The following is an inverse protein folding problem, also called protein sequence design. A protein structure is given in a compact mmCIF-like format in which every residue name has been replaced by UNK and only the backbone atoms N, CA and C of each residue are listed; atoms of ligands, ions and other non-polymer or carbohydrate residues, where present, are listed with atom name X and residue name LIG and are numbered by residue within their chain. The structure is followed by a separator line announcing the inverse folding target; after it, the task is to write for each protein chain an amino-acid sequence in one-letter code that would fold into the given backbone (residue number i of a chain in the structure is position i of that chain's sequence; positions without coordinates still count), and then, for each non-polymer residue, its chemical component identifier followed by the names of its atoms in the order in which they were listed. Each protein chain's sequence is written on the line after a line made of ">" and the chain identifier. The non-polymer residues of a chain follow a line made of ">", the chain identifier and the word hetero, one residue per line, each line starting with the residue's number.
data_IF_745598731808
#
_entry.id   IF_745598731808
#
_cell.length_a   1.000
_cell.length_b   1.000
_cell.length_c   1.000
_cell.angle_alpha   90.00
_cell.angle_beta   90.00
_cell.angle_gamma   90.00
#
_symmetry.space_group_name_H-M   'P 1'
#
loop_
_entity.id
_entity.type
_entity.pdbx_description
1 polymer ?
#
# COMPACT_ATOMS: atom_id res chain seq x y z
N UNK A 1 4.50 14.85 52.66
CA UNK A 1 3.87 15.66 51.52
C UNK A 1 2.61 14.54 50.15
N UNK A 2 2.94 13.44 50.24
CA UNK A 2 2.25 12.57 49.48
C UNK A 2 1.02 12.21 50.30
N UNK A 3 1.34 11.57 51.66
CA UNK A 3 -0.24 11.40 52.10
C UNK A 3 -1.13 11.88 52.46
N UNK A 4 -0.92 13.63 52.68
CA UNK A 4 -2.05 14.32 52.82
C UNK A 4 -2.62 14.68 51.12
N UNK A 5 -2.25 14.87 50.21
CA UNK A 5 -2.57 14.82 49.19
C UNK A 5 -3.70 13.65 48.75
N UNK A 6 -3.08 12.37 48.94
CA UNK A 6 -3.73 11.20 48.71
C UNK A 6 -5.33 11.27 49.67
N UNK A 7 -4.78 12.14 50.86
CA UNK A 7 -5.82 11.79 51.54
C UNK A 7 -7.12 13.00 51.21
N UNK A 8 -6.86 14.15 50.37
CA UNK A 8 -7.47 15.49 49.96
C UNK A 8 -7.98 15.09 48.49
N UNK A 9 -7.56 13.74 47.94
CA UNK A 9 -8.18 13.25 46.40
C UNK A 9 -8.74 12.14 46.87
N UNK A 10 -9.18 11.65 47.88
CA UNK A 10 -10.15 10.99 48.84
C UNK A 10 -9.96 9.52 48.30
N UNK A 11 -8.85 9.32 47.69
CA UNK A 11 -7.85 7.96 47.51
C UNK A 11 -7.76 7.09 48.51
N UNK A 12 -8.65 6.15 49.06
CA UNK A 12 -8.17 5.43 50.24
C UNK A 12 -8.13 3.89 49.45
N UNK A 13 -6.82 3.35 49.85
CA UNK A 13 -7.45 2.09 49.25
C UNK A 13 -8.02 0.52 50.60
N UNK A 14 -8.51 1.59 51.60
CA UNK A 14 -9.11 0.53 52.59
C UNK A 14 -10.72 0.96 52.51
N UNK A 15 -11.26 -0.39 52.26
CA UNK A 15 -12.76 -0.20 52.44
C UNK A 15 -13.23 0.16 53.74
N UNK A 16 -14.21 0.83 54.14
CA UNK A 16 -14.60 1.55 55.28
C UNK A 16 -15.72 0.80 55.74
N UNK A 17 -15.91 0.34 57.07
CA UNK A 17 -16.81 -0.11 57.93
C UNK A 17 -18.36 0.29 57.29
N UNK A 18 -18.21 1.76 57.08
CA UNK A 18 -19.78 2.65 57.01
C UNK A 18 -20.12 2.34 55.04
N UNK A 19 -18.79 2.40 54.20
CA UNK A 19 -19.26 1.47 52.90
C UNK A 19 -19.81 0.75 53.20
N UNK A 20 -18.93 -0.56 53.54
CA UNK A 20 -19.19 -2.11 53.14
C UNK A 20 -20.87 -2.31 53.46
N UNK A 21 -21.26 -1.64 54.67
CA UNK A 21 -23.15 -1.71 55.30
C UNK A 21 -23.73 -0.89 54.67
N UNK A 22 -22.99 0.13 53.69
CA UNK A 22 -24.36 0.58 52.76
C UNK A 22 -24.51 0.00 51.39
N UNK A 23 -23.03 -0.75 51.06
CA UNK A 23 -23.20 -1.80 49.44
C UNK A 23 -24.05 -2.90 49.87
N UNK A 24 -24.09 -3.37 51.17
CA UNK A 24 -24.83 -4.67 51.52
C UNK A 24 -26.01 -4.42 51.55
N UNK A 25 -26.66 -3.27 51.98
CA UNK A 25 -27.81 -2.28 52.01
C UNK A 25 -28.36 -2.40 50.47
N UNK A 26 -27.64 -2.30 49.93
CA UNK A 26 -28.28 -1.30 48.22
C UNK A 26 -27.89 -2.31 47.02
N UNK A 27 -27.26 -3.83 47.99
CA UNK A 27 -27.35 -5.09 47.22
C UNK A 27 -28.76 -5.59 47.33
N UNK A 28 -29.10 -5.86 48.41
CA UNK A 28 -30.08 -6.26 48.77
C UNK A 28 -31.74 -5.95 48.06
N UNK A 29 -31.31 -4.87 48.52
CA UNK A 29 -32.51 -3.94 47.77
C UNK A 29 -33.12 -3.95 45.87
N UNK A 30 -31.59 -4.58 45.68
CA UNK A 30 -31.35 -4.27 44.32
C UNK A 30 -31.89 -6.15 43.98
N UNK A 31 -31.00 -7.36 44.63
CA UNK A 31 -31.62 -8.21 44.73
C UNK A 31 -33.06 -8.92 45.27
N UNK A 32 -33.95 -8.13 45.76
CA UNK A 32 -35.23 -8.07 45.91
C UNK A 32 -36.19 -7.52 44.66
N UNK A 33 -35.38 -6.61 43.91
CA UNK A 33 -36.21 -6.11 42.86
C UNK A 33 -35.65 -7.13 41.48
N UNK A 34 -34.59 -7.93 41.51
CA UNK A 34 -34.55 -8.79 39.90
C UNK A 34 -32.94 -8.11 39.87
N UNK A 35 -32.51 -7.01 40.15
CA UNK A 35 -31.57 -6.74 38.92
C UNK A 35 -29.94 -7.28 39.55
N UNK A 36 -29.46 -6.94 38.42
CA UNK A 36 -27.80 -7.06 38.55
C UNK A 36 -27.30 -6.10 39.22
N UNK A 37 -26.31 -6.33 39.79
CA UNK A 37 -25.86 -4.76 40.48
C UNK A 37 -23.92 -5.10 40.31
N UNK A 38 -23.56 -3.66 40.02
CA UNK A 38 -22.29 -3.08 39.84
C UNK A 38 -22.10 -1.92 41.11
N UNK A 39 -21.07 -2.58 42.12
CA UNK A 39 -20.58 -1.28 42.92
C UNK A 39 -19.57 -0.61 42.67
N UNK A 40 -19.85 1.12 42.78
CA UNK A 40 -18.93 2.11 42.60
C UNK A 40 -18.55 2.70 43.71
N UNK A 41 -17.58 2.73 44.61
CA UNK A 41 -17.12 3.70 45.44
C UNK A 41 -16.32 4.89 44.51
N UNK A 42 -16.58 6.09 44.48
CA UNK A 42 -15.62 7.17 43.74
C UNK A 42 -14.92 7.12 42.55
N UNK A 43 -16.11 6.32 41.97
CA UNK A 43 -15.81 6.27 40.80
C UNK A 43 -14.67 4.89 40.54
N UNK A 44 -14.62 3.76 41.13
CA UNK A 44 -13.83 2.47 41.24
C UNK A 44 -14.82 1.44 41.56
N UNK A 45 -14.59 0.43 40.82
CA UNK A 45 -15.22 -0.71 40.87
C UNK A 45 -15.09 -1.36 41.74
N UNK A 46 -15.83 -2.12 42.59
CA UNK A 46 -15.49 -2.80 44.51
C UNK A 46 -15.39 -3.96 43.41
N UNK A 47 -14.80 -5.38 43.22
CA UNK A 47 -15.21 -6.52 43.10
C UNK A 47 -15.81 -6.79 44.58
N UNK A 48 -16.81 -7.68 44.41
CA UNK A 48 -17.50 -8.38 45.07
C UNK A 48 -16.34 -9.92 45.89
N UNK A 49 -15.19 -10.54 45.27
CA UNK A 49 -14.62 -11.05 46.04
C UNK A 49 -13.71 -10.10 46.78
N UNK A 50 -13.57 -8.96 46.89
CA UNK A 50 -13.00 -7.97 47.78
C UNK A 50 -13.70 -7.42 49.15
N UNK A 51 -15.13 -7.09 48.57
CA UNK A 51 -16.39 -7.39 49.68
C UNK A 51 -16.29 -8.30 50.95
N UNK A 52 -16.09 -9.48 50.44
CA UNK A 52 -16.34 -10.95 50.41
C UNK A 52 -15.13 -11.78 51.83
N UNK A 53 -13.71 -10.86 51.34
CA UNK A 53 -12.26 -11.07 52.39
C UNK A 53 -12.54 -9.93 53.49
N UNK A 54 -13.43 -8.63 53.16
CA UNK A 54 -13.54 -7.51 54.18
C UNK A 54 -14.51 -8.29 55.14
N UNK A 55 -15.67 -9.02 54.97
CA UNK A 55 -16.79 -9.78 55.79
C UNK A 55 -16.22 -10.46 56.52
N UNK A 56 -15.33 -11.74 55.63
CA UNK A 56 -14.48 -12.78 56.69
C UNK A 56 -13.29 -12.14 57.79
N UNK A 57 -13.08 -11.25 57.60
CA UNK A 57 -12.07 -10.50 58.24
C UNK A 57 -12.83 -10.11 59.44
N UNK A 58 -14.21 -9.19 58.93
CA UNK A 58 -14.98 -8.37 60.19
C UNK A 58 -16.24 -8.80 60.23
N UNK A 59 -16.81 -10.18 60.96
CA UNK A 59 -17.57 -11.14 61.16
C UNK A 59 -19.25 -9.94 61.21
N UNK A 60 -18.66 -9.01 62.61
CA UNK A 60 -19.56 -7.97 63.43
C UNK A 60 -20.07 -7.14 62.24
N UNK A 61 -19.83 -6.99 61.33
CA UNK A 61 -19.86 -6.16 60.58
C UNK A 61 -21.43 -6.78 59.46
N UNK A 62 -21.55 -8.21 59.75
CA UNK A 62 -22.35 -8.76 59.16
C UNK A 62 -24.00 -8.83 60.03
N UNK A 63 -23.64 -8.66 61.35
CA UNK A 63 -24.85 -8.58 61.92
C UNK A 63 -25.29 -7.56 62.05
N UNK A 64 -24.22 -6.42 62.20
CA UNK A 64 -24.69 -5.40 62.08
C UNK A 64 -25.85 -4.46 60.87
N UNK A 65 -25.68 -5.28 59.59
CA UNK A 65 -26.01 -4.96 58.62
C UNK A 65 -27.25 -5.15 58.64
N UNK A 66 -28.54 -5.91 59.24
CA UNK A 66 -29.64 -6.07 60.13
C UNK A 66 -30.21 -4.89 60.81
N UNK A 67 -29.76 -4.35 61.61
CA UNK A 67 -30.08 -3.23 62.39
C UNK A 67 -29.79 -1.72 62.10
N UNK A 68 -28.82 -1.37 60.38
CA UNK A 68 -28.51 -0.09 60.26
C UNK A 68 -29.73 0.36 59.89
N UNK A 69 -29.77 2.18 60.16
CA UNK A 69 -30.74 2.70 59.88
C UNK A 69 -30.98 3.15 58.30
N UNK A 70 -31.87 3.14 57.78
CA UNK A 70 -32.02 3.92 56.48
C UNK A 70 -31.71 5.41 56.36
N UNK A 71 -30.50 6.02 55.83
CA UNK A 71 -29.96 7.51 54.87
C UNK A 71 -30.47 6.77 53.72
N UNK A 72 -30.86 7.61 52.82
CA UNK A 72 -30.87 7.93 51.98
C UNK A 72 -29.75 8.47 51.00
N UNK A 73 -29.33 9.11 52.08
CA UNK A 73 -28.28 10.71 51.75
C UNK A 73 -27.06 10.11 52.31
N UNK A 74 -26.91 9.32 52.92
CA UNK A 74 -25.88 8.81 53.28
C UNK A 74 -24.83 7.71 52.38
N UNK A 75 -25.41 7.24 51.19
CA UNK A 75 -24.17 6.65 50.06
C UNK A 75 -23.84 7.94 49.19
N UNK A 76 -24.76 8.72 48.44
CA UNK A 76 -24.36 10.01 48.12
C UNK A 76 -23.04 10.82 48.89
N UNK A 77 -22.98 11.24 50.18
CA UNK A 77 -21.80 11.61 51.15
C UNK A 77 -21.15 10.66 51.21
N UNK A 78 -20.78 9.14 50.43
CA UNK A 78 -19.87 8.33 50.79
C UNK A 78 -19.60 7.82 49.56
N UNK A 79 -20.44 8.49 48.16
CA UNK A 79 -19.66 8.49 46.76
C UNK A 79 -19.47 7.03 46.81
N UNK A 80 -20.93 6.12 47.16
CA UNK A 80 -21.04 4.93 46.54
C UNK A 80 -22.22 4.88 45.69
N UNK A 81 -22.03 4.29 44.43
CA UNK A 81 -22.98 4.45 43.45
C UNK A 81 -23.27 2.81 42.34
N UNK A 82 -24.37 2.49 42.79
CA UNK A 82 -24.97 1.13 42.79
C UNK A 82 -25.70 1.09 41.10
N UNK A 83 -24.97 0.63 40.26
CA UNK A 83 -26.07 0.53 38.81
C UNK A 83 -25.98 -0.71 38.56
N UNK A 84 -27.37 -0.86 37.73
CA UNK A 84 -26.97 -2.17 36.85
C UNK A 84 -26.12 -1.80 35.82
N UNK A 85 -25.97 -3.49 35.43
CA UNK A 85 -24.81 -2.76 34.15
C UNK A 85 -25.64 -2.52 33.22
N UNK A 86 -25.83 -1.47 32.27
CA UNK A 86 -26.10 -1.28 31.06
C UNK A 86 -26.13 -2.51 30.46
N UNK A 87 -27.00 -3.35 29.62
CA UNK A 87 -26.69 -4.54 28.85
C UNK A 87 -25.85 -3.74 27.90
N UNK A 88 -24.21 -4.77 27.62
CA UNK A 88 -22.70 -4.21 27.60
C UNK A 88 -23.13 -3.69 26.02
N UNK A 89 -22.66 -2.32 25.30
CA UNK A 89 -22.74 -1.94 23.93
C UNK A 89 -22.75 -3.08 23.17
N UNK A 90 -23.80 -4.34 22.23
CA UNK A 90 -23.93 -5.28 21.85
C UNK A 90 -23.83 -4.44 20.12
N UNK A 91 -23.52 -3.30 20.42
CA UNK A 91 -23.17 -2.57 19.21
C UNK A 91 -21.73 -2.98 18.54
N UNK A 92 -20.99 -4.02 19.39
CA UNK A 92 -19.52 -4.21 18.84
C UNK A 92 -19.69 -5.48 17.57
N UNK A 93 -21.31 -6.56 17.84
CA UNK A 93 -21.50 -7.43 17.09
C UNK A 93 -22.31 -7.16 15.68
N UNK A 94 -23.11 -5.89 16.07
CA UNK A 94 -23.72 -5.40 14.64
C UNK A 94 -22.85 -4.28 14.23
N UNK A 95 -22.15 -3.99 14.19
CA UNK A 95 -21.10 -2.90 13.76
C UNK A 95 -19.88 -3.74 12.60
N UNK A 96 -19.37 -4.99 13.41
CA UNK A 96 -18.75 -6.36 13.28
C UNK A 96 -19.75 -6.71 11.70
N UNK A 97 -19.44 -5.57 10.41
CA UNK A 97 -19.86 -6.41 9.53
C UNK A 97 -19.36 -7.70 9.05
N UNK A 98 -19.27 -8.45 7.67
CA UNK A 98 -18.41 -9.58 7.11
C UNK A 98 -17.21 -9.01 7.35
N UNK A 99 -16.15 -9.59 7.14
CA UNK A 99 -14.71 -9.56 7.49
C UNK A 99 -14.34 -8.42 5.69
N UNK A 100 -15.01 -9.35 4.83
CA UNK A 100 -14.50 -8.85 3.50
C UNK A 100 -14.85 -7.02 3.46
N UNK A 101 -15.87 -7.04 3.89
CA UNK A 101 -16.18 -5.16 4.10
C UNK A 101 -15.84 -4.78 5.15
N UNK A 102 -15.31 -5.07 6.25
CA UNK A 102 -14.74 -4.12 7.48
C UNK A 102 -13.33 -4.12 7.51
N UNK A 103 -12.55 -5.46 6.73
CA UNK A 103 -11.35 -5.17 6.95
C UNK A 103 -10.57 -4.04 5.97
N UNK A 104 -11.34 -4.07 4.66
CA UNK A 104 -10.56 -2.88 3.58
C UNK A 104 -10.74 -1.76 4.43
N UNK A 105 -12.02 -0.97 4.72
CA UNK A 105 -12.04 0.49 6.01
C UNK A 105 -10.87 0.56 6.69
N UNK A 106 -11.35 -0.55 7.94
CA UNK A 106 -9.64 -0.84 8.56
C UNK A 106 -8.34 -0.49 7.91
N UNK A 107 -7.73 -1.26 6.89
CA UNK A 107 -6.84 -1.41 6.75
C UNK A 107 -6.57 0.49 5.86
N UNK A 108 -7.04 0.70 4.90
CA UNK A 108 -7.14 1.93 4.32
C UNK A 108 -7.45 3.18 5.03
N UNK A 109 -8.23 3.28 6.39
CA UNK A 109 -8.08 4.02 7.29
C UNK A 109 -6.29 3.61 8.19
N UNK A 110 -5.74 2.83 8.62
CA UNK A 110 -4.09 2.93 8.85
C UNK A 110 -3.22 3.08 7.70
N UNK A 111 -3.58 2.61 6.35
CA UNK A 111 -2.67 2.44 5.16
C UNK A 111 -2.44 4.70 5.05
N UNK A 112 -3.99 4.87 5.14
CA UNK A 112 -3.93 6.91 5.05
C UNK A 112 -3.13 7.24 5.76
N UNK A 113 -3.18 7.29 7.41
CA UNK A 113 -2.66 7.81 8.92
C UNK A 113 -1.27 6.98 8.67
N UNK A 114 -0.81 6.04 8.20
CA UNK A 114 0.54 5.71 7.76
C UNK A 114 0.97 6.31 6.61
N UNK A 115 1.08 6.85 5.57
CA UNK A 115 1.50 7.41 4.30
C UNK A 115 1.37 9.25 5.24
N UNK A 116 0.77 9.70 5.93
CA UNK A 116 0.29 10.88 6.40
C UNK A 116 1.79 11.21 7.35
N UNK A 117 1.67 10.39 8.43
CA UNK A 117 2.55 10.16 9.31
C UNK A 117 3.81 10.02 8.50
N UNK A 118 4.30 9.55 7.69
CA UNK A 118 5.57 8.84 6.91
C UNK A 118 5.76 10.06 6.43
N UNK A 119 5.04 10.77 5.51
CA UNK A 119 5.41 11.89 5.21
C UNK A 119 5.71 13.16 6.08
N UNK A 120 5.07 13.40 7.21
CA UNK A 120 5.61 14.02 8.28
C UNK A 120 6.66 13.86 9.17
N UNK A 121 7.02 12.48 9.50
CA UNK A 121 8.31 11.98 10.01
C UNK A 121 9.17 11.50 9.26
N UNK A 122 9.10 10.28 8.35
CA UNK A 122 9.94 9.57 7.75
C UNK A 122 10.80 9.63 6.70
N UNK A 123 9.60 10.46 5.87
CA UNK A 123 10.08 10.37 4.39
C UNK A 123 10.72 11.79 4.40
N UNK A 124 11.66 11.98 3.57
CA UNK A 124 12.50 12.75 3.31
C UNK A 124 12.35 13.49 1.76
N UNK A 125 11.82 14.74 1.18
CA UNK A 125 11.79 14.71 -0.40
C UNK A 125 13.52 15.41 -0.42
N UNK A 126 13.92 14.91 -1.58
CA UNK A 126 15.29 15.13 -2.06
C UNK A 126 15.61 14.68 -3.50
N UNK A 127 15.99 16.21 -4.14
CA UNK A 127 15.85 16.55 -5.46
C UNK A 127 14.56 15.95 -6.25
N UNK A 128 13.53 16.01 -5.53
CA UNK A 128 11.94 15.92 -6.11
C UNK A 128 11.64 13.87 -6.17
N UNK A 129 12.35 13.55 -5.56
CA UNK A 129 12.53 11.98 -4.98
C UNK A 129 12.00 12.01 -4.07
N UNK A 130 11.18 10.99 -3.16
CA UNK A 130 10.70 11.02 -1.73
C UNK A 130 11.79 9.78 -1.32
N UNK A 131 12.55 9.82 -0.28
CA UNK A 131 13.12 9.15 0.25
C UNK A 131 12.82 8.42 2.23
N UNK A 132 13.15 7.56 2.04
CA UNK A 132 12.78 6.82 3.41
C UNK A 132 14.03 7.30 4.39
N UNK A 133 14.06 6.46 5.68
CA UNK A 133 15.42 6.61 6.52
C UNK A 133 16.28 6.76 5.89
N UNK A 134 16.70 5.39 5.09
CA UNK A 134 18.32 4.90 4.31
C UNK A 134 18.27 5.95 3.26
N UNK A 135 17.92 7.33 3.13
CA UNK A 135 17.85 8.02 1.99
C UNK A 135 18.50 7.33 0.63
N UNK A 136 18.46 6.02 0.15
CA UNK A 136 18.50 5.58 -0.96
C UNK A 136 16.94 6.18 -2.28
N UNK A 137 17.49 6.04 -3.65
CA UNK A 137 16.37 5.54 -3.90
C UNK A 137 15.37 4.56 -3.98
N UNK A 138 13.80 4.43 -4.32
CA UNK A 138 13.10 3.06 -4.04
C UNK A 138 12.31 3.00 -5.78
N UNK A 139 12.64 3.48 -6.45
CA UNK A 139 12.90 3.13 -8.27
C UNK A 139 14.28 2.06 -8.30
N UNK A 140 15.01 2.49 -7.80
CA UNK A 140 16.02 1.72 -7.96
C UNK A 140 16.38 0.38 -7.69
N UNK A 141 16.00 0.76 -6.38
CA UNK A 141 16.18 -0.85 -5.46
C UNK A 141 14.56 -1.59 -6.10
N UNK A 142 13.86 -1.09 -6.33
CA UNK A 142 12.65 -1.99 -6.98
C UNK A 142 13.26 -2.49 -8.40
N UNK A 143 13.74 -1.49 -9.07
CA UNK A 143 13.91 -1.77 -10.27
C UNK A 143 15.10 -3.44 -10.54
N UNK A 144 15.77 -3.09 -9.72
CA UNK A 144 17.06 -3.82 -8.89
C UNK A 144 16.36 -5.44 -8.62
N UNK A 145 15.74 -5.28 -7.85
CA UNK A 145 14.75 -6.25 -7.13
C UNK A 145 14.01 -7.09 -8.06
N UNK A 146 13.21 -6.39 -9.28
CA UNK A 146 12.32 -6.94 -9.92
C UNK A 146 13.51 -7.72 -11.21
N UNK A 147 14.32 -7.06 -11.64
CA UNK A 147 15.17 -8.04 -12.45
C UNK A 147 15.99 -8.83 -11.67
N UNK A 148 16.62 -9.11 -10.53
CA UNK A 148 17.47 -10.44 -9.79
C UNK A 148 15.99 -11.12 -9.66
N UNK A 149 15.05 -10.96 -8.89
CA UNK A 149 13.87 -12.11 -9.21
C UNK A 149 13.73 -12.79 -10.96
N UNK A 150 13.40 -11.86 -11.65
CA UNK A 150 13.70 -12.44 -13.16
C UNK A 150 14.92 -13.03 -13.44
N UNK A 151 16.37 -12.81 -13.03
CA UNK A 151 16.96 -13.38 -13.04
C UNK A 151 17.47 -14.79 -12.65
N UNK A 152 16.94 -14.62 -11.33
CA UNK A 152 16.67 -16.01 -10.84
C UNK A 152 15.58 -17.12 -10.88
N UNK A 153 14.09 -16.32 -12.07
CA UNK A 153 13.70 -17.41 -12.46
C UNK A 153 14.16 -17.83 -13.78
N UNK A 154 14.90 -17.49 -14.69
CA UNK A 154 16.00 -17.90 -15.62
C UNK A 154 16.72 -18.68 -14.96
N UNK A 155 17.79 -18.63 -14.01
CA UNK A 155 18.37 -20.04 -13.41
C UNK A 155 17.83 -20.66 -12.81
N UNK A 156 16.47 -20.96 -12.54
CA UNK A 156 15.72 -22.01 -12.17
C UNK A 156 15.38 -23.22 -13.06
N UNK A 157 14.83 -22.32 -14.30
CA UNK A 157 14.61 -22.96 -15.73
C UNK A 157 16.27 -23.52 -16.63
N UNK A 158 16.99 -22.41 -15.88
CA UNK A 158 18.30 -23.68 -16.14
C UNK A 158 19.01 -24.66 -15.52
N UNK A 159 18.30 -24.99 -14.14
CA UNK A 159 18.21 -25.95 -13.33
C UNK A 159 19.82 -25.66 -12.75
N UNK A 160 20.40 -24.17 -12.49
CA UNK A 160 21.14 -23.33 -12.16
C UNK A 160 20.83 -23.09 -10.48
N UNK A 161 20.44 -23.99 -9.54
CA UNK A 161 19.52 -24.09 -8.69
C UNK A 161 20.73 -22.82 -7.72
N UNK A 162 22.03 -23.42 -7.32
CA UNK A 162 22.85 -22.53 -6.61
C UNK A 162 23.31 -21.10 -7.02
N UNK A 163 23.05 -20.62 -8.16
CA UNK A 163 23.20 -18.93 -8.52
C UNK A 163 21.64 -18.64 -8.12
N UNK A 164 20.75 -19.79 -9.04
CA UNK A 164 19.15 -18.38 -8.40
C UNK A 164 18.91 -18.76 -7.01
N UNK A 165 19.31 -19.65 -5.88
CA UNK A 165 19.09 -19.13 -4.54
C UNK A 165 19.67 -18.19 -4.09
N UNK A 166 21.21 -18.03 -4.52
CA UNK A 166 22.31 -16.93 -4.43
C UNK A 166 21.06 -15.34 -4.70
N UNK A 167 20.83 -15.07 -6.08
CA UNK A 167 20.38 -14.10 -6.75
C UNK A 167 18.63 -13.94 -5.94
N UNK A 168 18.31 -15.19 -5.38
CA UNK A 168 17.11 -14.84 -4.47
C UNK A 168 16.95 -14.94 -3.18
N UNK A 169 18.22 -14.85 -2.58
CA UNK A 169 18.59 -14.53 -1.08
C UNK A 169 18.96 -13.23 -1.31
N UNK A 170 19.81 -12.48 -2.15
CA UNK A 170 20.29 -11.45 -2.01
C UNK A 170 18.58 -9.93 -2.30
N UNK A 171 18.00 -10.78 -3.22
CA UNK A 171 16.59 -10.00 -3.17
C UNK A 171 15.50 -9.77 -1.82
N UNK A 172 16.09 -10.85 -1.07
CA UNK A 172 15.08 -10.87 0.08
C UNK A 172 15.91 -10.21 1.18
N UNK A 173 16.85 -10.01 1.14
CA UNK A 173 17.83 -9.21 2.02
C UNK A 173 17.90 -7.68 1.77
N UNK A 174 17.82 -7.38 0.10
CA UNK A 174 16.97 -6.02 -0.12
C UNK A 174 15.66 -6.05 0.38
N UNK A 175 14.85 -6.71 0.58
CA UNK A 175 13.30 -6.44 0.19
C UNK A 175 13.61 -5.84 2.28
N UNK A 176 14.08 -6.33 2.89
CA UNK A 176 14.46 -6.23 4.64
C UNK A 176 14.78 -5.04 4.73
N UNK A 177 15.95 -4.69 3.94
CA UNK A 177 16.23 -3.52 3.97
C UNK A 177 15.50 -2.35 3.83
N UNK A 178 14.91 -2.36 2.65
CA UNK A 178 13.87 -1.86 2.10
C UNK A 178 12.53 -1.70 3.21
N UNK A 179 12.13 -2.34 3.91
CA UNK A 179 11.31 -2.18 4.74
C UNK A 179 11.56 -1.58 5.98
N UNK A 180 13.10 -1.83 6.12
CA UNK A 180 13.05 -1.60 7.54
C UNK A 180 13.59 0.23 6.81
N UNK A 181 13.81 0.64 6.12
CA UNK A 181 13.81 2.45 5.98
C UNK A 181 12.49 2.67 4.92
N UNK A 182 11.19 2.12 5.60
CA UNK A 182 10.16 2.20 5.15
C UNK A 182 10.39 3.30 3.57
N UNK A 183 10.41 2.57 2.70
CA UNK A 183 10.75 3.16 1.75
C UNK A 183 9.32 3.45 1.08
N UNK A 184 9.13 4.64 0.83
CA UNK A 184 7.89 4.66 0.08
C UNK A 184 7.27 4.14 -1.13
N UNK A 185 7.83 3.54 -2.09
CA UNK A 185 7.48 2.54 -3.24
C UNK A 185 7.53 1.13 -2.85
N UNK A 186 7.78 0.27 -1.58
CA UNK A 186 7.89 -0.88 -0.88
C UNK A 186 6.25 -1.60 -0.93
N UNK A 187 5.23 -1.23 -0.36
CA UNK A 187 4.36 -1.43 -0.67
C UNK A 187 3.65 -1.89 -1.57
N UNK A 188 3.52 0.01 -2.92
CA UNK A 188 2.90 -0.66 -4.24
C UNK A 188 3.71 -1.75 -4.81
N UNK A 189 5.00 -1.84 -4.65
CA UNK A 189 5.92 -3.01 -5.86
C UNK A 189 5.13 -4.49 -4.90
N UNK A 190 5.23 -4.25 -3.79
CA UNK A 190 5.33 -5.77 -3.58
C UNK A 190 3.53 -6.04 -3.17
N UNK A 191 2.51 -5.23 -3.11
CA UNK A 191 1.48 -6.05 -3.40
C UNK A 191 1.20 -6.07 -4.94
N UNK A 192 1.57 -5.22 -5.51
CA UNK A 192 1.81 -5.29 -7.13
C UNK A 192 2.11 -6.94 -7.44
N UNK A 193 3.59 -7.40 -6.80
CA UNK A 193 4.31 -8.61 -7.04
C UNK A 193 2.99 -9.78 -6.60
N UNK A 194 2.61 -9.69 -5.77
CA UNK A 194 1.61 -10.54 -5.14
C UNK A 194 0.26 -11.14 -5.51
N UNK A 195 0.10 -9.60 -6.28
CA UNK A 195 -1.07 -9.58 -7.06
C UNK A 195 -0.78 -10.60 -8.85
N UNK A 196 0.35 -10.67 -9.11
CA UNK A 196 0.63 -11.43 -10.17
C UNK A 196 0.74 -12.47 -10.17
N UNK A 197 1.13 -13.04 -8.93
CA UNK A 197 1.57 -14.33 -8.66
C UNK A 197 -0.12 -15.82 -8.83
N UNK A 198 0.30 -16.70 -9.39
CA UNK A 198 -0.85 -17.73 -9.75
C UNK A 198 -1.12 -18.16 -7.77
N UNK A 199 -2.33 -18.03 -7.64
CA UNK A 199 -2.96 -18.40 -6.01
C UNK A 199 -1.50 -18.87 -4.92
N UNK A 200 -1.60 -20.10 -4.97
CA UNK A 200 -0.25 -21.10 -4.35
C UNK A 200 0.35 -20.18 -3.59
N UNK A 201 1.39 -19.79 -4.87
CA UNK A 201 2.77 -18.89 -5.11
C UNK A 201 2.06 -17.30 -3.70
N UNK A 202 1.27 -16.84 -3.74
CA UNK A 202 0.82 -16.04 -3.77
C UNK A 202 0.11 -15.76 -1.81
N UNK A 203 -0.26 -17.12 -1.49
CA UNK A 203 -0.68 -17.21 -0.11
C UNK A 203 0.85 -17.93 0.69
N UNK A 204 1.61 -17.75 -0.13
CA UNK A 204 3.01 -18.53 0.41
C UNK A 204 3.49 -16.69 0.75
N UNK A 205 3.58 -16.24 -0.21
CA UNK A 205 4.55 -14.69 0.02
C UNK A 205 3.86 -13.93 0.55
N UNK A 206 2.67 -13.99 0.59
CA UNK A 206 2.29 -12.76 1.44
C UNK A 206 1.89 -12.95 2.96
N UNK A 207 2.02 -14.29 2.94
CA UNK A 207 2.50 -14.59 4.65
C UNK A 207 3.65 -14.52 5.03
N UNK A 208 4.60 -14.84 4.20
CA UNK A 208 6.23 -14.40 4.27
C UNK A 208 6.29 -12.78 4.53
N UNK A 209 5.92 -12.08 3.53
CA UNK A 209 5.78 -10.64 3.51
C UNK A 209 5.40 -10.48 5.06
N UNK A 210 3.97 -10.09 5.41
CA UNK A 210 3.57 -9.95 6.59
C UNK A 210 4.81 -10.44 8.03
N UNK A 211 4.58 -11.48 7.78
CA UNK A 211 6.12 -12.11 8.65
C UNK A 211 7.05 -11.64 9.25
N UNK A 212 7.44 -10.96 8.16
CA UNK A 212 9.02 -10.19 7.46
C UNK A 212 8.45 -8.58 8.04
N UNK A 213 7.80 -8.23 7.42
CA UNK A 213 7.04 -6.60 8.46
C UNK A 213 7.23 -6.52 10.09
N UNK A 214 6.61 -7.73 10.36
CA UNK A 214 6.25 -7.93 11.78
C UNK A 214 7.74 -7.87 12.50
N UNK A 215 8.60 -8.83 11.71
CA UNK A 215 9.76 -9.14 12.62
C UNK A 215 11.02 -7.57 12.42
N UNK A 216 10.85 -7.06 11.29
CA UNK A 216 11.27 -5.77 10.79
C UNK A 216 11.21 -4.53 11.58
N UNK A 217 9.75 -3.59 11.58
CA UNK A 217 9.16 -3.26 11.78
C UNK A 217 8.55 -3.09 13.58
N UNK A 218 7.85 -4.45 14.16
CA UNK A 218 7.24 -4.88 14.97
C UNK A 218 5.60 -5.41 14.38
N UNK A 219 4.98 -5.91 15.22
CA UNK A 219 3.58 -6.26 14.88
C UNK A 219 2.57 -5.39 14.96
N UNK A 220 2.77 -4.23 15.52
CA UNK A 220 2.04 -3.42 16.04
C UNK A 220 2.09 -2.23 14.91
N UNK A 221 3.48 -2.44 14.01
CA UNK A 221 3.47 -1.21 13.10
C UNK A 221 2.31 -1.33 11.81
N UNK A 222 2.09 0.08 11.73
CA UNK A 222 1.01 0.46 10.89
C UNK A 222 0.85 -0.44 9.09
N UNK A 223 2.32 -1.04 8.65
CA UNK A 223 2.33 -1.67 7.77
C UNK A 223 2.31 -3.33 7.94
N UNK A 224 2.89 -3.71 8.98
CA UNK A 224 2.56 -4.73 9.59
C UNK A 224 1.31 -5.25 9.86
N UNK A 225 0.16 -4.46 10.77
CA UNK A 225 -1.09 -4.65 10.27
C UNK A 225 -1.63 -4.86 9.56
N UNK A 226 -1.60 -4.03 8.01
CA UNK A 226 -2.09 -3.77 6.88
C UNK A 226 -2.05 -5.65 6.05
N UNK A 227 -0.65 -5.91 5.68
CA UNK A 227 -0.21 -6.70 5.73
C UNK A 227 -0.83 -8.30 6.13
N UNK A 228 -0.99 -8.30 7.79
CA UNK A 228 -1.56 -9.33 8.49
C UNK A 228 -3.17 -8.96 8.35
N UNK A 229 -3.70 -7.84 7.95
CA UNK A 229 -4.90 -8.18 7.45
C UNK A 229 -5.02 -8.21 5.87
N UNK A 230 -4.33 -8.31 5.13
CA UNK A 230 -4.48 -8.64 3.65
C UNK A 230 -4.26 -10.34 3.60
N UNK A 231 -3.49 -11.13 4.38
CA UNK A 231 -3.32 -12.76 4.34
C UNK A 231 -5.12 -12.84 4.30
N UNK A 232 -5.85 -12.42 5.27
CA UNK A 232 -6.95 -12.81 5.29
C UNK A 232 -8.45 -12.42 4.51
N UNK A 233 -8.14 -12.01 3.59
CA UNK A 233 -9.30 -11.12 2.65
C UNK A 233 -8.73 -12.25 1.56
N UNK A 234 -9.63 -12.79 0.37
CA UNK A 234 -9.69 -13.29 -0.21
C UNK A 234 -9.28 -12.18 -1.59
N UNK A 235 -8.61 -13.57 -2.67
CA UNK A 235 -7.93 -12.60 -3.61
C UNK A 235 -8.99 -11.05 -4.46
N UNK A 236 -9.86 -11.49 -4.85
CA UNK A 236 -10.44 -9.73 -5.31
C UNK A 236 -11.13 -9.05 -4.33
N UNK A 237 -11.00 -9.33 -2.82
CA UNK A 237 -11.22 -7.99 -2.14
C UNK A 237 -9.57 -7.67 -2.03
N UNK A 238 -8.45 -8.67 -1.49
CA UNK A 238 -7.15 -7.99 -1.74
C UNK A 238 -6.85 -6.93 -2.61
N UNK A 239 -6.95 -7.13 -3.67
CA UNK A 239 -6.73 -6.12 -5.46
C UNK A 239 -7.12 -4.84 -4.90
N UNK A 240 -9.02 -5.25 -5.00
CA UNK A 240 -9.89 -3.72 -4.42
C UNK A 240 -9.01 -2.90 -3.45
N UNK A 241 -9.21 -3.78 -1.89
CA UNK A 241 -8.27 -3.30 -1.12
C UNK A 241 -7.28 -2.48 -1.30
N UNK A 242 -6.35 -3.07 -2.13
CA UNK A 242 -4.98 -2.77 -2.66
C UNK A 242 -5.14 -1.57 -3.55
N UNK A 243 -5.94 -1.15 -4.46
CA UNK A 243 -6.56 -0.41 -5.67
C UNK A 243 -6.79 0.78 -5.10
N UNK A 244 -7.57 0.45 -3.46
CA UNK A 244 -8.16 1.76 -2.99
C UNK A 244 -7.32 3.04 -2.11
N UNK A 245 -6.18 1.82 -1.26
CA UNK A 245 -5.36 2.43 -0.73
C UNK A 245 -4.18 3.11 -1.44
N UNK A 246 -3.36 2.33 -2.63
CA UNK A 246 -3.47 3.17 -3.59
C UNK A 246 -3.66 4.26 -4.30
N UNK A 247 -4.99 4.56 -4.58
CA UNK A 247 -5.61 5.40 -4.98
C UNK A 247 -5.41 6.93 -4.28
N UNK A 248 -6.58 6.30 -3.20
CA UNK A 248 -5.85 7.53 -1.73
C UNK A 248 -4.33 7.78 -1.32
N UNK A 249 -3.46 7.23 -1.30
CA UNK A 249 -2.19 7.39 -1.43
C UNK A 249 -1.60 8.55 -2.83
N UNK A 250 -2.07 8.16 -3.79
CA UNK A 250 -1.58 8.55 -4.90
C UNK A 250 -2.86 9.98 -4.43
N UNK A 251 -3.79 10.31 -4.42
CA UNK A 251 -4.73 11.42 -4.11
C UNK A 251 -3.89 12.45 -2.98
N UNK A 252 -3.45 12.03 -2.45
CA UNK A 252 -2.24 12.42 -1.03
C UNK A 252 -1.35 13.12 -1.29
N UNK A 253 -0.67 12.23 -2.21
CA UNK A 253 0.97 12.89 -2.25
C UNK A 253 1.18 13.71 -3.60
N UNK A 254 0.40 13.63 -4.57
CA UNK A 254 0.11 14.01 -5.63
C UNK A 254 -0.09 15.76 -5.58
N UNK A 255 -1.05 15.43 -4.42
CA UNK A 255 -1.46 17.54 -4.19
C UNK A 255 0.19 18.12 -3.59
N UNK A 256 1.10 17.29 -2.98
CA UNK A 256 2.48 17.99 -2.46
C UNK A 256 3.25 17.78 -3.53
N UNK A 257 3.33 16.55 -4.37
CA UNK A 257 4.43 16.42 -5.25
C UNK A 257 4.66 16.64 -7.00
N UNK A 258 3.04 16.78 -7.28
CA UNK A 258 2.53 16.79 -8.53
C UNK A 258 2.31 15.48 -9.23
N UNK A 259 1.55 15.39 -9.98
CA UNK A 259 0.93 13.77 -10.53
C UNK A 259 2.39 13.49 -10.94
N UNK A 260 3.41 14.06 -11.45
CA UNK A 260 4.50 13.11 -12.12
C UNK A 260 5.25 12.69 -11.35
N UNK A 261 5.31 12.78 -9.99
CA UNK A 261 6.41 12.58 -8.88
C UNK A 261 6.22 10.36 -9.30
N UNK A 262 7.31 9.97 -8.44
CA UNK A 262 7.81 8.60 -8.72
C UNK A 262 6.85 8.05 -7.95
N UNK A 263 6.79 8.27 -6.86
CA UNK A 263 6.03 7.51 -5.77
C UNK A 263 4.27 7.72 -6.06
N UNK A 264 3.75 9.10 -7.04
CA UNK A 264 2.75 9.01 -7.41
C UNK A 264 2.29 8.41 -8.82
N UNK A 265 3.18 8.33 -9.23
CA UNK A 265 3.28 7.22 -10.54
C UNK A 265 3.30 5.88 -9.90
N UNK A 266 4.21 5.48 -9.22
CA UNK A 266 4.28 4.08 -8.67
C UNK A 266 3.06 3.84 -8.06
N UNK A 267 2.05 4.67 -7.49
CA UNK A 267 0.90 4.23 -6.40
C UNK A 267 -0.05 4.23 -7.83
N UNK A 268 -0.12 5.60 -8.38
CA UNK A 268 -1.44 5.38 -10.32
C UNK A 268 -1.00 3.84 -10.45
N UNK A 269 0.27 3.63 -11.02
CA UNK A 269 0.75 2.62 -11.88
C UNK A 269 -0.12 0.99 -11.11
N UNK A 270 0.24 1.16 -9.68
CA UNK A 270 -0.74 0.02 -9.08
C UNK A 270 -1.93 -0.25 -9.03
N UNK A 271 -2.75 1.32 -9.27
CA UNK A 271 -4.10 0.89 -9.28
C UNK A 271 -4.73 0.59 -11.01
N UNK A 272 -4.23 1.07 -11.82
CA UNK A 272 -3.95 0.86 -13.20
C UNK A 272 -3.75 -0.27 -13.28
N UNK A 273 -3.09 -1.15 -13.08
CA UNK A 273 -2.48 -2.69 -13.24
C UNK A 273 -3.70 -3.56 -12.67
N UNK A 274 -3.89 -2.82 -10.96
CA UNK A 274 -5.12 -3.73 -10.62
C UNK A 274 -6.41 -3.64 -10.66
N UNK A 275 -6.81 -2.27 -11.68
CA UNK A 275 -7.91 -2.15 -12.13
C UNK A 275 -7.98 -3.11 -13.64
N UNK A 276 -7.19 -2.78 -14.38
CA UNK A 276 -7.07 -3.71 -15.73
C UNK A 276 -7.01 -5.13 -15.26
N UNK A 277 -6.53 -5.36 -14.43
CA UNK A 277 -6.40 -7.54 -14.24
C UNK A 277 -8.04 -7.79 -13.45
N UNK A 278 -8.99 -6.76 -13.12
CA UNK A 278 -10.33 -6.82 -12.65
C UNK A 278 -11.05 -6.54 -13.54
N UNK A 279 -10.31 -6.10 -14.77
CA UNK A 279 -11.23 -5.62 -15.64
C UNK A 279 -12.23 -4.33 -15.76
N UNK A 280 -12.08 -3.70 -15.11
CA UNK A 280 -12.62 -2.48 -13.90
C UNK A 280 -12.09 -1.57 -14.41
N UNK A 281 -12.04 -0.73 -16.26
CA UNK A 281 -11.46 -0.12 -16.71
C UNK A 281 -12.53 0.95 -16.50
N UNK A 282 -13.77 1.03 -16.77
CA UNK A 282 -14.45 2.35 -16.77
C UNK A 282 -14.94 2.78 -15.44
N UNK A 283 -14.57 2.53 -14.78
CA UNK A 283 -14.72 3.12 -12.93
C UNK A 283 -14.58 4.31 -12.85
N UNK A 284 -14.43 5.04 -11.82
CA UNK A 284 -14.64 6.29 -11.39
C UNK A 284 -12.90 6.61 -11.00
N UNK A 285 -12.18 5.79 -10.06
CA UNK A 285 -10.64 6.06 -10.10
C UNK A 285 -10.05 6.61 -11.57
N UNK A 286 -10.46 5.45 -12.84
CA UNK A 286 -9.36 5.42 -13.77
C UNK A 286 -10.46 6.68 -14.72
N UNK A 287 -11.60 7.31 -14.84
CA UNK A 287 -11.47 8.39 -15.19
C UNK A 287 -11.20 9.45 -14.46
N UNK A 288 -10.88 9.72 -13.81
CA UNK A 288 -10.39 11.01 -12.99
C UNK A 288 -8.80 10.64 -12.83
N UNK A 289 -7.79 9.74 -13.02
CA UNK A 289 -6.82 9.78 -13.16
C UNK A 289 -6.08 9.95 -14.97
N UNK A 290 -7.78 9.81 -15.93
CA UNK A 290 -7.09 10.10 -17.18
C UNK A 290 -7.48 11.46 -17.25
N UNK A 291 -8.14 11.99 -16.19
CA UNK A 291 -8.91 13.50 -17.10
C UNK A 291 -7.79 13.91 -15.90
N UNK A 292 -6.91 13.72 -14.85
CA UNK A 292 -5.91 14.59 -13.91
C UNK A 292 -4.43 15.03 -14.89
N UNK A 293 -3.90 13.69 -15.99
CA UNK A 293 -3.10 13.72 -16.45
C UNK A 293 -3.29 14.48 -17.96
N UNK A 294 -4.42 14.77 -18.36
CA UNK A 294 -5.22 15.25 -19.59
C UNK A 294 -5.26 16.86 -18.78
N UNK A 295 -5.42 17.24 -17.65
CA UNK A 295 -5.47 18.59 -17.11
C UNK A 295 -4.23 18.92 -16.68
N UNK A 296 -3.27 18.11 -16.28
CA UNK A 296 -1.80 18.59 -16.11
C UNK A 296 -0.77 18.68 -17.38
N UNK A 297 -0.99 17.92 -18.71
CA UNK A 297 -0.57 18.33 -20.15
C UNK A 297 -1.10 19.51 -20.40
N UNK A 298 -2.36 19.83 -20.18
CA UNK A 298 -3.04 21.16 -20.58
C UNK A 298 -2.18 22.52 -20.10
N UNK A 299 -2.20 21.95 -18.73
CA UNK A 299 -1.64 23.43 -17.97
C UNK A 299 0.14 23.76 -18.17
N UNK A 300 0.35 22.55 -18.40
CA UNK A 300 2.20 22.58 -18.43
C UNK A 300 2.39 23.27 -19.99
N UNK A 301 1.15 22.85 -21.09
CA UNK A 301 0.87 23.66 -22.36
C UNK A 301 1.15 24.66 -21.95
N UNK A 302 0.52 25.22 -21.54
CA UNK A 302 -0.16 27.06 -21.35
C UNK A 302 1.04 27.41 -20.53
N UNK A 303 1.99 26.80 -19.74
CA UNK A 303 2.92 26.90 -18.87
C UNK A 303 3.89 27.06 -19.35
N UNK A 304 4.07 26.77 -21.27
CA UNK A 304 4.88 26.69 -21.70
C UNK A 304 6.34 25.64 -21.61
N UNK A 305 6.11 24.71 -20.19
CA UNK A 305 6.86 23.36 -20.24
C UNK A 305 5.85 22.57 -21.38
N UNK A 306 6.70 22.57 -22.51
CA UNK A 306 6.31 21.71 -23.32
C UNK A 306 6.92 20.10 -23.36
N UNK A 307 7.80 20.06 -22.79
CA UNK A 307 8.45 18.62 -21.86
C UNK A 307 7.72 17.93 -21.05
N UNK A 308 7.42 18.84 -20.34
CA UNK A 308 6.51 18.16 -18.94
C UNK A 308 5.08 17.47 -19.61
N UNK A 309 4.68 18.50 -20.24
CA UNK A 309 3.37 18.72 -21.19
C UNK A 309 3.42 16.97 -21.99
N UNK A 310 4.40 17.04 -22.99
CA UNK A 310 4.59 16.10 -23.66
C UNK A 310 4.46 14.64 -23.03
N UNK A 311 5.36 14.64 -21.47
CA UNK A 311 5.61 13.43 -20.69
C UNK A 311 4.26 13.03 -19.83
N UNK A 312 3.22 14.17 -19.54
CA UNK A 312 1.67 13.72 -19.15
C UNK A 312 1.14 13.08 -20.25
N UNK A 313 0.68 13.97 -21.58
CA UNK A 313 0.42 13.01 -22.84
C UNK A 313 0.56 11.98 -22.83
N UNK A 314 2.01 10.91 -22.68
CA UNK A 314 2.73 9.96 -23.14
C UNK A 314 2.29 8.96 -21.96
N UNK A 315 2.19 9.09 -20.83
CA UNK A 315 1.51 8.65 -19.28
C UNK A 315 -0.11 8.93 -19.48
N UNK A 316 -0.90 9.92 -20.02
CA UNK A 316 -2.02 9.77 -20.44
C UNK A 316 -2.42 8.51 -21.28
N UNK A 317 -1.49 8.37 -22.56
CA UNK A 317 -1.84 7.61 -23.33
C UNK A 317 -2.18 5.70 -23.28
N UNK A 318 -0.38 6.06 -22.41
CA UNK A 318 -0.43 4.62 -21.45
C UNK A 318 -1.43 4.35 -20.44
N UNK A 319 -2.05 4.85 -19.89
CA UNK A 319 -2.95 4.65 -19.50
C UNK A 319 -4.40 4.27 -20.00
N UNK A 320 -4.58 5.41 -21.04
CA UNK A 320 -5.82 4.98 -21.96
C UNK A 320 -5.68 3.47 -22.70
N UNK A 321 -4.47 3.58 -23.35
CA UNK A 321 -4.44 1.69 -24.32
C UNK A 321 -4.82 0.92 -22.93
N UNK A 322 -4.79 0.90 -21.96
CA UNK A 322 -5.21 -0.28 -21.32
C UNK A 322 -6.92 -0.16 -21.06
N UNK A 323 -7.94 0.78 -21.30
CA UNK A 323 -9.24 0.71 -21.87
C UNK A 323 -9.45 -0.39 -22.85
N UNK A 324 -8.75 -0.34 -24.07
CA UNK A 324 -9.14 -1.16 -24.78
C UNK A 324 -9.71 0.15 -26.13
N UNK A 325 -10.20 1.42 -25.82
CA UNK A 325 -10.38 2.09 -26.96
C UNK A 325 -8.93 2.48 -27.67
N UNK A 326 -8.86 2.36 -28.46
CA UNK A 326 -7.29 3.02 -29.36
C UNK A 326 -7.20 4.19 -29.72
N UNK A 327 -8.31 4.54 -29.98
CA UNK A 327 -8.54 6.21 -30.05
C UNK A 327 -7.95 7.24 -29.60
N UNK A 328 -8.37 7.34 -28.25
CA UNK A 328 -7.87 7.77 -26.75
C UNK A 328 -6.47 8.17 -26.94
N UNK A 329 -6.29 6.92 -27.04
CA UNK A 329 -4.94 6.27 -26.61
C UNK A 329 -3.81 6.78 -27.97
N UNK A 330 -4.40 6.74 -29.15
CA UNK A 330 -3.39 6.98 -30.08
C UNK A 330 -3.85 8.34 -30.22
N UNK A 331 -4.95 9.28 -29.72
CA UNK A 331 -4.98 10.82 -30.19
C UNK A 331 -4.45 11.49 -28.87
N UNK A 332 -3.89 11.11 -27.85
CA UNK A 332 -3.22 11.10 -27.06
C UNK A 332 -1.41 11.33 -27.50
N UNK A 333 -0.81 10.12 -27.98
CA UNK A 333 0.06 9.93 -28.37
C UNK A 333 0.51 11.43 -29.79
N UNK A 334 -0.56 11.06 -31.09
CA UNK A 334 0.02 12.35 -31.63
C UNK A 334 -0.19 13.24 -31.36
N UNK A 335 -0.73 14.02 -30.23
CA UNK A 335 -0.51 15.32 -29.83
C UNK A 335 0.84 15.73 -28.86
N UNK A 336 1.68 13.82 -28.38
CA UNK A 336 3.10 14.27 -27.82
C UNK A 336 3.41 14.37 -28.64
N UNK A 337 3.77 13.03 -29.89
CA UNK A 337 4.70 13.26 -31.06
C UNK A 337 4.82 14.83 -31.77
N UNK A 338 3.89 15.43 -31.97
CA UNK A 338 3.69 17.01 -32.24
C UNK A 338 4.57 17.97 -31.66
N UNK A 339 4.46 17.78 -30.61
CA UNK A 339 5.47 18.45 -29.76
C UNK A 339 6.79 17.61 -29.41
N UNK A 340 7.76 16.52 -30.00
CA UNK A 340 8.58 16.09 -30.39
C UNK A 340 9.07 16.46 -31.49
N UNK A 341 8.31 16.00 -32.26
CA UNK A 341 8.93 16.69 -33.61
C UNK A 341 8.79 18.33 -33.80
N UNK A 342 8.69 19.44 -33.04
CA UNK A 342 8.94 20.60 -33.38
C UNK A 342 10.08 20.83 -31.97
N UNK A 343 10.80 19.96 -31.42
CA UNK A 343 11.51 19.90 -30.07
C UNK A 343 12.72 19.62 -30.48
N UNK A 344 14.08 20.52 -29.90
CA UNK A 344 15.96 20.49 -29.67
C UNK A 344 15.93 18.58 -30.09
N UNK A 345 16.79 18.46 -30.91
CA UNK A 345 17.30 16.81 -31.16
C UNK A 345 18.27 17.19 -30.92
N UNK A 346 19.51 18.12 -30.26
CA UNK A 346 20.62 18.40 -29.96
C UNK A 346 20.89 16.69 -28.97
N UNK A 347 22.29 16.42 -28.88
CA UNK A 347 22.56 15.14 -28.45
C UNK A 347 22.32 15.20 -26.74
N UNK A 348 22.05 14.53 -26.42
CA UNK A 348 21.63 14.52 -24.53
C UNK A 348 20.41 15.18 -24.63
N UNK A 349 19.77 16.09 -25.79
CA UNK A 349 18.39 16.57 -25.42
C UNK A 349 17.38 15.41 -24.59
N UNK A 350 16.53 15.98 -23.84
CA UNK A 350 15.62 15.16 -23.26
C UNK A 350 14.60 14.32 -23.83
N UNK A 351 14.31 15.55 -25.62
CA UNK A 351 13.65 14.68 -25.96
C UNK A 351 14.03 14.00 -27.24
N UNK A 352 15.03 13.38 -27.05
CA UNK A 352 15.50 11.84 -27.80
C UNK A 352 14.55 11.02 -27.16
N UNK A 353 14.70 11.00 -25.48
CA UNK A 353 13.78 9.65 -24.25
C UNK A 353 12.92 9.98 -24.74
N UNK A 354 11.84 11.12 -25.04
CA UNK A 354 10.47 10.75 -25.59
C UNK A 354 10.08 10.36 -26.68
N UNK A 355 11.12 11.06 -27.93
CA UNK A 355 10.78 10.26 -29.00
C UNK A 355 11.03 8.36 -29.15
N UNK A 356 12.06 7.90 -27.96
CA UNK A 356 12.30 6.69 -27.96
C UNK A 356 10.84 6.17 -27.02
N UNK A 357 10.45 6.74 -26.34
CA UNK A 357 9.35 6.27 -25.25
C UNK A 357 7.74 6.19 -26.39
N UNK A 358 7.73 7.31 -27.29
CA UNK A 358 6.69 7.26 -28.18
C UNK A 358 6.60 5.93 -28.84
N UNK A 359 8.06 5.76 -29.69
CA UNK A 359 8.31 4.78 -30.52
C UNK A 359 7.81 3.52 -29.75
N UNK A 360 8.22 2.94 -28.78
CA UNK A 360 7.94 2.30 -27.84
C UNK A 360 6.56 2.02 -27.77
N UNK A 361 5.92 3.14 -27.44
CA UNK A 361 4.44 3.09 -26.65
C UNK A 361 3.80 2.53 -27.79
N UNK A 362 4.00 3.32 -29.21
CA UNK A 362 3.23 2.87 -30.30
C UNK A 362 3.22 1.63 -31.09
N UNK A 363 4.63 1.13 -30.78
CA UNK A 363 4.73 -0.69 -30.85
C UNK A 363 4.04 -1.07 -29.84
N UNK A 364 3.79 -1.13 -28.50
CA UNK A 364 3.03 -1.45 -27.61
C UNK A 364 1.59 -1.53 -28.14
N UNK A 365 1.02 -0.08 -28.53
CA UNK A 365 -0.37 0.03 -28.18
C UNK A 365 -0.85 -0.76 -29.93
N UNK A 366 -0.05 -0.86 -30.78
CA UNK A 366 -0.65 -1.42 -32.10
C UNK A 366 -0.72 -2.87 -32.01
N UNK A 367 0.11 -3.48 -30.88
CA UNK A 367 0.47 -4.58 -30.95
C UNK A 367 -0.74 -5.26 -29.47
N UNK A 368 -1.24 -4.55 -29.00
CA UNK A 368 -1.77 -4.74 -27.59
C UNK A 368 -3.71 -4.51 -28.23
N UNK A 369 -3.54 -3.74 -29.38
CA UNK A 369 -4.99 -3.36 -29.87
C UNK A 369 -5.23 -3.74 -31.15
N UNK A 370 -4.27 -4.77 -31.86
CA UNK A 370 -4.62 -5.03 -33.08
C UNK A 370 -4.28 -6.27 -33.51
N UNK A 371 -4.51 -7.53 -33.45
CA UNK A 371 -3.70 -8.71 -34.04
C UNK A 371 -3.21 -8.74 -35.29
N UNK A 372 -4.05 -7.39 -36.50
CA UNK A 372 -3.78 -7.68 -38.03
C UNK A 372 -2.71 -6.59 -38.13
N UNK A 373 -2.72 -5.25 -37.27
CA UNK A 373 -1.29 -4.52 -37.29
C UNK A 373 0.44 -4.76 -36.72
N UNK A 374 0.42 -5.86 -36.66
CA UNK A 374 1.93 -6.22 -36.11
C UNK A 374 2.69 -6.00 -37.02
N UNK A 375 2.76 -5.94 -38.57
CA UNK A 375 3.56 -5.43 -38.91
C UNK A 375 4.19 -3.85 -39.00
N UNK A 376 2.99 -3.46 -38.64
CA UNK A 376 3.12 -1.86 -37.96
C UNK A 376 3.69 -1.48 -36.84
N UNK A 377 3.39 -2.51 -35.64
CA UNK A 377 4.08 -2.65 -34.24
C UNK A 377 5.70 -2.82 -34.59
N UNK A 378 5.88 -3.94 -35.64
CA UNK A 378 7.46 -4.18 -35.46
C UNK A 378 7.93 -2.97 -35.66
N UNK A 379 7.38 -2.38 -37.12
CA UNK A 379 8.03 -1.07 -37.68
C UNK A 379 8.42 0.17 -36.85
N UNK A 380 7.32 0.26 -35.48
CA UNK A 380 7.95 0.84 -34.22
C UNK A 380 8.76 0.09 -33.55
N UNK A 381 9.02 -0.72 -33.23
CA UNK A 381 10.00 -1.44 -32.23
C UNK A 381 11.07 -1.04 -33.17
N UNK A 382 11.47 -1.59 -34.18
CA UNK A 382 12.77 -1.16 -34.99
C UNK A 382 13.04 0.19 -34.77
N UNK A 383 11.88 1.42 -35.00
CA UNK A 383 12.39 2.78 -35.36
C UNK A 383 12.86 3.09 -33.77
N UNK A 384 11.99 2.05 -32.82
CA UNK A 384 12.87 2.52 -31.12
C UNK A 384 14.36 1.92 -30.74
N UNK A 385 14.39 1.01 -31.86
CA UNK A 385 15.93 0.21 -31.54
C UNK A 385 16.91 1.32 -32.62
N UNK A 386 16.36 1.77 -33.41
CA UNK A 386 17.89 2.46 -34.60
C UNK A 386 17.76 3.39 -33.70
N UNK A 387 16.59 4.57 -32.94
CA UNK A 387 16.84 5.38 -32.75
C UNK A 387 17.53 5.22 -31.03
N UNK A 388 17.32 4.47 -30.16
CA UNK A 388 18.31 3.77 -28.98
C UNK A 388 19.82 3.61 -29.40
N UNK A 389 20.13 3.32 -30.61
CA UNK A 389 21.66 2.98 -30.96
C UNK A 389 22.43 4.57 -31.51
N UNK A 390 21.67 4.87 -32.68
CA UNK A 390 21.55 6.23 -32.76
C UNK A 390 22.39 7.29 -31.73
N UNK A 391 21.43 7.35 -30.44
CA UNK A 391 21.56 8.79 -30.07
C UNK A 391 22.17 8.24 -27.90
N UNK A 392 22.04 7.06 -28.52
CA UNK A 392 22.29 6.80 -26.86
C UNK A 392 23.38 5.58 -26.59
N UNK A 393 24.07 5.50 -26.11
CA UNK A 393 25.58 4.67 -25.86
C UNK A 393 25.38 2.84 -26.61
N UNK A 394 25.99 2.88 -27.51
CA UNK A 394 25.60 1.51 -27.79
C UNK A 394 25.32 0.24 -26.80
N UNK A 395 24.56 -0.84 -26.89
CA UNK A 395 24.07 -1.88 -25.71
C UNK A 395 23.58 -1.12 -24.34
N UNK A 396 23.12 -0.11 -24.51
CA UNK A 396 22.83 0.56 -23.45
C UNK A 396 21.42 -0.47 -22.95
N UNK A 397 20.73 -0.08 -21.64
CA UNK A 397 19.37 -0.44 -21.31
C UNK A 397 18.36 -0.73 -22.09
N UNK A 398 18.46 0.51 -22.78
CA UNK A 398 17.15 0.82 -23.59
C UNK A 398 17.10 0.34 -24.95
N UNK A 399 18.95 0.10 -25.45
CA UNK A 399 18.66 -0.69 -26.70
C UNK A 399 18.39 -2.39 -26.79
N UNK A 400 18.96 -2.71 -25.56
CA UNK A 400 18.56 -3.78 -25.30
C UNK A 400 17.12 -4.29 -24.98
N UNK A 401 16.25 -3.60 -24.56
CA UNK A 401 14.80 -3.56 -24.21
C UNK A 401 14.01 -3.07 -25.83
N UNK A 402 14.43 -2.37 -26.44
CA UNK A 402 13.59 -2.20 -27.69
C UNK A 402 13.81 -3.80 -28.63
N UNK A 403 15.43 -4.02 -28.40
CA UNK A 403 15.61 -6.02 -29.29
C UNK A 403 14.79 -6.75 -28.39
N UNK A 404 14.47 -6.35 -27.75
CA UNK A 404 13.61 -7.72 -26.32
C UNK A 404 12.18 -7.40 -26.94
N UNK A 405 11.47 -6.54 -27.13
CA UNK A 405 10.46 -6.08 -27.36
C UNK A 405 10.33 -6.84 -29.25
N UNK A 406 11.38 -6.10 -30.31
CA UNK A 406 11.38 -6.67 -31.58
C UNK A 406 11.33 -8.33 -31.50
N UNK A 407 12.21 -8.51 -31.02
CA UNK A 407 12.12 -10.37 -30.86
C UNK A 407 10.82 -10.87 -30.46
N UNK A 408 9.82 -10.05 -29.65
CA UNK A 408 9.02 -10.74 -28.92
C UNK A 408 8.04 -10.19 -30.40
N UNK A 409 7.44 -9.05 -30.76
CA UNK A 409 6.54 -8.54 -31.91
C UNK A 409 7.13 -9.70 -33.01
N UNK A 410 8.08 -10.03 -33.66
CA UNK A 410 8.35 -10.84 -34.39
C UNK A 410 8.11 -12.05 -34.23
N UNK A 411 8.09 -13.04 -33.18
CA UNK A 411 7.23 -13.99 -32.70
C UNK A 411 5.85 -14.01 -32.57
N UNK A 412 5.23 -13.28 -32.30
CA UNK A 412 3.91 -12.88 -32.25
C UNK A 412 3.26 -13.11 -33.62
N UNK A 413 3.97 -12.08 -34.69
CA UNK A 413 4.37 -11.98 -35.95
C UNK A 413 3.91 -13.72 -36.66
N UNK A 414 4.81 -14.25 -36.67
CA UNK A 414 5.29 -15.95 -36.69
C UNK A 414 6.76 -15.69 -37.68
N UNK A 415 7.24 -14.34 -37.57
CA UNK A 415 8.62 -14.08 -38.68
C UNK A 415 9.62 -14.66 -37.70
N UNK A 416 9.60 -16.25 -37.69
CA UNK A 416 10.78 -17.10 -36.52
C UNK A 416 12.14 -16.74 -37.15
N UNK A 417 12.41 -16.67 -38.24
CA UNK A 417 13.74 -16.07 -38.93
C UNK A 417 14.30 -14.78 -38.49
N UNK A 418 13.74 -13.84 -38.58
CA UNK A 418 13.49 -12.30 -38.17
C UNK A 418 13.99 -12.48 -36.43
N UNK A 419 12.86 -12.87 -35.95
CA UNK A 419 12.83 -13.05 -34.13
C UNK A 419 14.50 -13.87 -33.58
N UNK A 420 14.75 -15.07 -34.63
CA UNK A 420 16.17 -15.38 -34.23
C UNK A 420 17.29 -14.96 -34.93
N UNK A 421 17.33 -13.49 -36.00
CA UNK A 421 18.07 -12.87 -36.27
C UNK A 421 18.36 -12.03 -35.37
N UNK A 422 17.38 -11.11 -34.45
CA UNK A 422 17.34 -10.21 -33.61
C UNK A 422 17.54 -10.83 -31.99
N UNK A 423 17.47 -12.34 -32.13
CA UNK A 423 17.99 -12.68 -30.34
C UNK A 423 19.27 -13.14 -30.61
N UNK A 424 19.58 -13.05 -31.52
CA UNK A 424 21.40 -13.07 -31.83
C UNK A 424 22.25 -11.85 -31.77
N UNK A 425 21.37 -10.79 -32.16
CA UNK A 425 21.82 -9.75 -32.43
C UNK A 425 21.64 -9.06 -30.16
N UNK A 426 20.53 -9.50 -29.88
CA UNK A 426 20.54 -9.23 -28.22
C UNK A 426 21.66 -9.73 -27.80
N UNK A 427 22.24 -11.22 -28.02
CA UNK A 427 22.93 -12.07 -27.17
C UNK A 427 24.40 -11.62 -27.47
N UNK A 428 24.63 -10.92 -28.73
CA UNK A 428 25.69 -10.37 -28.70
C UNK A 428 26.13 -8.97 -28.07
N UNK A 429 25.36 -8.67 -28.13
CA UNK A 429 25.21 -7.11 -26.98
C UNK A 429 25.47 -7.76 -25.55
N UNK A 430 24.75 -8.29 -25.33
CA UNK A 430 24.81 -9.24 -23.64
C UNK A 430 26.34 -9.63 -23.22
N UNK A 431 26.77 -10.42 -24.62
CA UNK A 431 27.97 -10.85 -24.20
C UNK A 431 29.28 -10.12 -23.73
N UNK A 432 29.33 -8.79 -24.74
CA UNK A 432 30.27 -7.88 -25.09
C UNK A 432 30.20 -7.10 -23.90
N UNK A 433 28.84 -6.88 -22.92
CA UNK A 433 28.47 -5.84 -21.86
C UNK A 433 28.77 -7.03 -20.37
N UNK A 434 29.20 -8.25 -20.49
CA UNK A 434 29.85 -9.13 -18.85
C UNK A 434 31.86 -9.24 -19.27
N UNK A 435 32.14 -8.69 -20.20
CA UNK A 435 33.26 -8.79 -20.46
C UNK A 435 34.02 -7.06 -20.23
N UNK A 436 33.18 -6.65 -20.03
CA UNK A 436 33.48 -4.97 -18.97
C UNK A 436 33.39 -4.99 -17.30
#
# INVERSE_FOLDING_TARGET
>A
MFKTRIKSWGIDKKLKKAEVLHILQLKQEREAAGKNSRVFIRNREVEWERLADYLRRHPDVRTKSRDFARDPTAAARLGIVCRTPSPGPSVSVLLNGPLEARLPDEMLRIFRNYVQGAWESVWTLQGGDLHGYDQESGKDRVRKMGCHLRNAMTLLEQNKLQAAFRTLNQSLDSIGRMIKGQDPEIFYMLSYCILQLGSEVAELLIAFISEMHAAVLHPLHPLSLVWDRLRHLPWECRARTVSMMAFDSAQFLETRLGIRNRVVDSAISSVERILSGLGETDGREFRLISFKYATAAETQFAEGDMLGSCECLLDLARFQAKLRPYEPARDSLARAFALIQDSDRSPGSPWLVMELHYYEFMGELLRECFSERVAESIEYEYKAYKHAEEHFQPGNTRSLRALRNLVYSCRLAGYEEDAEQWCKALLAITSEAEDV
#
